data_IF_100604521791
#
_entry.id   IF_100604521791
#
_cell.length_a   1.000
_cell.length_b   1.000
_cell.length_c   1.000
_cell.angle_alpha   90.00
_cell.angle_beta   90.00
_cell.angle_gamma   90.00
#
_symmetry.space_group_name_H-M   'P 1'
#
loop_
_entity.id
_entity.type
_entity.pdbx_description
1 polymer ?
#
# COMPACT_ATOMS: atom_id res chain seq x y z
N UNK A 1 8.47 1.19 -19.97
CA UNK A 1 8.15 2.27 -19.28
C UNK A 1 7.93 1.25 -17.93
N UNK A 2 7.33 0.27 -17.37
CA UNK A 2 7.00 -0.13 -16.41
C UNK A 2 8.31 -1.02 -16.43
N UNK A 3 9.61 -1.36 -17.14
CA UNK A 3 10.71 -1.95 -16.97
C UNK A 3 11.63 -0.99 -15.95
N UNK A 4 11.24 0.23 -16.53
CA UNK A 4 12.11 1.38 -16.04
C UNK A 4 11.61 2.20 -14.87
N UNK A 5 11.60 1.76 -13.85
CA UNK A 5 11.34 2.76 -12.72
C UNK A 5 11.58 3.94 -12.50
N UNK A 6 13.58 4.44 -13.45
CA UNK A 6 13.65 5.81 -13.22
C UNK A 6 13.45 6.46 -14.06
N UNK A 7 12.33 6.22 -15.15
CA UNK A 7 11.83 6.84 -16.00
C UNK A 7 10.44 6.98 -15.50
N UNK A 8 9.88 6.84 -14.22
CA UNK A 8 8.49 6.59 -13.87
C UNK A 8 8.10 8.07 -13.80
N UNK A 9 6.70 8.53 -13.92
CA UNK A 9 6.73 10.23 -13.44
C UNK A 9 6.46 10.25 -11.94
N UNK A 10 6.96 11.20 -11.35
CA UNK A 10 6.86 11.45 -9.95
C UNK A 10 5.88 11.46 -9.33
N UNK A 11 5.94 10.58 -8.34
CA UNK A 11 4.59 9.93 -7.67
C UNK A 11 3.68 8.57 -8.45
N UNK A 12 4.50 8.29 -9.62
CA UNK A 12 4.41 6.86 -10.30
C UNK A 12 4.43 5.60 -8.97
N UNK A 13 3.74 4.90 -8.62
CA UNK A 13 4.30 3.69 -8.10
C UNK A 13 3.26 3.05 -7.01
N UNK A 14 3.92 2.44 -5.69
CA UNK A 14 2.93 1.57 -4.55
C UNK A 14 2.41 2.68 -3.82
N UNK A 15 0.99 2.60 -3.35
CA UNK A 15 0.74 3.32 -2.79
C UNK A 15 0.21 2.71 -1.51
N UNK A 16 0.70 2.72 0.31
CA UNK A 16 -0.08 1.67 1.01
C UNK A 16 -1.32 2.51 1.78
N UNK A 17 -2.53 2.23 1.60
CA UNK A 17 -3.62 2.87 2.10
C UNK A 17 -4.09 2.98 3.31
N UNK A 18 -3.19 2.01 3.96
CA UNK A 18 -2.98 2.10 6.05
C UNK A 18 -2.89 3.55 6.61
N UNK A 19 -4.02 4.20 6.56
CA UNK A 19 -3.74 5.60 7.47
C UNK A 19 -3.67 5.38 9.04
N UNK A 20 -3.11 6.30 9.74
CA UNK A 20 -3.37 6.52 11.23
C UNK A 20 -4.31 6.59 11.62
N UNK A 21 -4.76 5.64 12.65
CA UNK A 21 -6.20 5.30 13.30
C UNK A 21 -7.28 4.61 12.59
N UNK A 22 -6.36 4.24 11.36
CA UNK A 22 -7.83 3.09 10.80
C UNK A 22 -7.44 1.86 11.43
N UNK A 23 -8.60 0.90 11.16
CA UNK A 23 -8.14 -0.27 11.73
C UNK A 23 -8.39 -1.21 10.73
N UNK A 24 -7.50 -2.30 10.38
CA UNK A 24 -8.37 -3.75 9.59
C UNK A 24 -7.79 -4.69 10.21
N UNK A 25 -8.51 -5.27 9.22
CA UNK A 25 -8.71 -7.07 9.73
C UNK A 25 -7.51 -7.86 8.98
N UNK A 26 -6.89 -8.26 9.99
CA UNK A 26 -5.49 -9.64 9.22
C UNK A 26 -6.39 -10.94 8.94
N UNK A 27 -6.25 -11.15 7.55
CA UNK A 27 -7.37 -12.01 7.28
C UNK A 27 -6.10 -13.15 6.22
N UNK A 28 -6.31 -14.20 5.81
CA UNK A 28 -5.29 -15.08 4.60
C UNK A 28 -5.87 -14.63 3.36
N UNK A 29 -6.11 -13.72 3.06
CA UNK A 29 -6.69 -13.44 1.91
C UNK A 29 -5.84 -12.48 0.89
N UNK A 30 -5.43 -13.31 -0.27
CA UNK A 30 -4.70 -12.92 -1.26
C UNK A 30 -5.50 -12.15 -2.50
N UNK A 31 -5.69 -10.67 -2.71
CA UNK A 31 -6.53 -10.50 -3.62
C UNK A 31 -5.03 -9.86 -4.47
N UNK A 32 -5.52 -9.85 -6.04
CA UNK A 32 -5.35 -8.77 -7.28
C UNK A 32 -6.18 -8.58 -7.90
N UNK A 33 -6.53 -7.08 -8.27
CA UNK A 33 -7.11 -6.38 -9.00
C UNK A 33 -6.86 -5.18 -9.88
N UNK A 34 -7.51 -5.28 -11.00
CA UNK A 34 -6.85 -3.94 -12.10
C UNK A 34 -7.94 -3.29 -11.61
N UNK A 35 -7.42 -1.64 -11.68
CA UNK A 35 -7.83 -0.40 -11.42
C UNK A 35 -7.79 0.18 -13.33
N UNK A 36 -8.93 0.54 -13.47
CA UNK A 36 -9.00 1.59 -15.02
C UNK A 36 -9.78 2.54 -14.91
N UNK A 37 -9.07 3.57 -15.55
CA UNK A 37 -9.88 5.19 -15.55
C UNK A 37 -11.12 5.07 -16.94
N UNK A 38 -11.80 6.11 -16.52
CA UNK A 38 -12.86 6.06 -17.15
C UNK A 38 -13.02 5.67 -18.70
N UNK A 39 -11.63 5.85 -19.57
CA UNK A 39 -11.61 5.10 -20.95
C UNK A 39 -11.42 3.68 -20.86
N UNK A 40 -11.55 3.01 -19.70
CA UNK A 40 -11.68 1.56 -19.87
C UNK A 40 -10.06 1.41 -19.63
N UNK A 41 -9.21 1.83 -19.64
CA UNK A 41 -7.94 1.39 -19.64
C UNK A 41 -6.99 1.11 -18.96
N UNK A 42 -6.53 0.47 -18.30
CA UNK A 42 -5.92 -0.16 -16.92
C UNK A 42 -4.34 1.07 -16.53
N UNK A 43 -5.23 1.57 -15.54
CA UNK A 43 -4.33 3.24 -14.71
C UNK A 43 -3.79 2.42 -13.69
N UNK A 44 -3.66 1.02 -13.02
CA UNK A 44 -3.29 0.87 -11.81
C UNK A 44 -3.46 -0.68 -11.35
N UNK A 45 -2.95 -1.36 -10.20
CA UNK A 45 -3.59 -2.66 -9.96
C UNK A 45 -3.74 -2.12 -8.27
N UNK A 46 -4.79 -2.97 -7.52
CA UNK A 46 -4.64 -3.02 -6.09
C UNK A 46 -4.58 -4.41 -5.65
N UNK A 47 -3.84 -4.46 -4.83
CA UNK A 47 -3.56 -5.44 -3.46
C UNK A 47 -4.37 -5.81 -2.48
N UNK A 48 -4.17 -6.76 -2.08
CA UNK A 48 -4.65 -6.82 -0.76
C UNK A 48 -4.08 -8.53 -0.56
N UNK A 49 -2.82 -7.73 0.94
CA UNK A 49 -2.59 -9.03 1.55
C UNK A 49 -2.22 -8.70 3.12
N UNK A 50 -2.74 -10.25 3.40
CA UNK A 50 -3.35 -10.13 5.20
C UNK A 50 -3.96 -8.80 5.48
N UNK A 51 -4.87 -8.28 4.85
CA UNK A 51 -5.29 -7.33 5.22
C UNK A 51 -4.50 -5.49 5.15
N UNK A 52 -3.68 -5.66 4.53
CA UNK A 52 -2.42 -4.67 4.23
C UNK A 52 -3.41 -4.36 2.48
N UNK A 53 -3.76 -3.39 2.16
CA UNK A 53 -4.22 -3.09 1.19
C UNK A 53 -3.35 -1.57 0.62
N UNK A 54 -2.79 -2.01 -1.13
CA UNK A 54 -1.68 -1.08 -1.59
C UNK A 54 -2.49 -0.91 -3.09
N UNK A 55 -1.91 0.38 -3.72
CA UNK A 55 -2.52 0.57 -5.15
C UNK A 55 -1.01 0.64 -5.77
N UNK A 56 -0.58 0.19 -6.96
CA UNK A 56 0.14 0.29 -7.69
C UNK A 56 -0.34 1.01 -9.12
N UNK A 57 0.16 2.27 -9.01
CA UNK A 57 -0.22 2.87 -10.13
C UNK A 57 0.51 3.12 -11.27
N UNK A 58 -0.13 3.30 -12.23
CA UNK A 58 0.77 3.78 -13.39
C UNK A 58 0.84 5.25 -13.57
N UNK A 59 0.43 5.86 -13.00
CA UNK A 59 0.45 7.56 -13.56
C UNK A 59 0.50 8.28 -11.63
N UNK A 60 0.85 9.25 -11.27
CA UNK A 60 1.09 9.76 -10.38
C UNK A 60 -0.95 9.80 -10.42
N UNK A 61 -1.61 9.80 -8.86
CA UNK A 61 -2.61 10.06 -8.66
C UNK A 61 -3.22 11.34 -8.69
N UNK A 62 -4.83 11.51 -9.10
CA UNK A 62 -5.47 12.82 -8.90
C UNK A 62 -5.74 12.67 -7.81
N UNK A 63 -5.50 13.13 -6.51
CA UNK A 63 -6.30 12.94 -5.11
C UNK A 63 -7.25 13.66 -5.17
N UNK A 64 -7.79 14.03 -5.78
CA UNK A 64 -9.51 15.18 -6.15
C UNK A 64 -10.02 14.00 -6.53
N UNK A 65 -9.70 12.69 -7.46
CA UNK A 65 -10.51 12.05 -8.02
C UNK A 65 -10.43 10.59 -7.10
N UNK A 66 -9.06 10.71 -5.84
CA UNK A 66 -8.96 9.49 -5.46
C UNK A 66 -8.67 9.77 -4.05
N UNK A 67 -9.21 9.86 -3.04
CA UNK A 67 -9.58 10.27 -1.07
C UNK A 67 -8.92 9.44 -0.93
N UNK A 68 -8.64 8.49 -1.11
CA UNK A 68 -8.23 7.30 -0.45
C UNK A 68 -6.85 7.23 -0.17
N UNK A 69 -6.28 7.90 -1.37
CA UNK A 69 -5.25 7.92 -1.25
C UNK A 69 -4.43 9.85 -0.44
N UNK A 70 -5.48 10.30 0.37
CA UNK A 70 -5.22 11.09 1.04
C UNK A 70 -4.91 10.96 1.73
N UNK A 71 -3.33 10.85 2.70
CA UNK A 71 -2.85 10.66 3.75
C UNK A 71 -1.63 9.05 3.46
N UNK A 72 -2.35 8.16 2.44
CA UNK A 72 -1.18 7.05 1.79
C UNK A 72 -0.42 7.39 1.73
N UNK A 73 0.84 6.12 2.22
CA UNK A 73 2.11 6.00 2.08
C UNK A 73 2.79 5.96 0.99
N UNK A 74 3.00 6.76 0.41
CA UNK A 74 4.00 6.53 -1.19
C UNK A 74 5.22 5.64 -0.78
N UNK A 75 5.79 4.39 -0.99
CA UNK A 75 6.77 3.37 -0.99
C UNK A 75 7.51 3.68 0.09
N UNK A 76 6.67 2.99 1.23
CA UNK A 76 7.25 2.98 2.54
C UNK A 76 8.49 2.38 2.46
N UNK A 77 9.55 2.13 3.64
CA UNK A 77 10.56 1.77 3.55
C UNK A 77 10.15 0.30 4.27
N UNK A 78 8.90 0.42 5.23
CA UNK A 78 8.66 -0.68 6.58
C UNK A 78 7.62 -0.74 7.01
N UNK A 79 7.28 -1.85 7.37
CA UNK A 79 5.83 -2.05 7.78
C UNK A 79 5.97 -2.89 9.05
N UNK A 80 5.97 -2.24 10.49
CA UNK A 80 5.89 -3.08 11.50
C UNK A 80 4.27 -3.48 11.72
N UNK A 81 4.08 -4.32 12.50
CA UNK A 81 2.68 -5.16 12.90
C UNK A 81 3.42 -5.53 14.71
N UNK A 82 2.80 -5.09 15.19
CA UNK A 82 2.97 -5.42 16.77
C UNK A 82 1.66 -6.08 17.14
N UNK A 83 2.14 -6.98 17.51
CA UNK A 83 1.25 -8.08 18.68
C UNK A 83 1.35 -8.01 19.72
N UNK A 84 0.75 -8.42 21.11
CA UNK A 84 1.24 -8.46 22.42
C UNK A 84 2.25 -9.05 22.85
N UNK A 85 2.64 -10.50 22.08
CA UNK A 85 3.81 -11.13 22.29
C UNK A 85 5.13 -10.80 21.48
N UNK A 86 4.56 -10.48 20.13
CA UNK A 86 5.55 -10.72 18.99
C UNK A 86 5.45 -9.02 18.04
N UNK A 87 6.64 -8.91 17.76
CA UNK A 87 6.48 -7.45 16.10
C UNK A 87 6.93 -8.47 15.28
N UNK A 88 6.50 -8.14 14.08
CA UNK A 88 6.69 -8.44 12.72
C UNK A 88 6.87 -7.74 12.19
N UNK A 89 8.23 -7.57 11.27
CA UNK A 89 8.79 -6.05 10.72
C UNK A 89 9.09 -7.06 8.77
N UNK A 90 8.49 -6.06 8.29
CA UNK A 90 8.63 -6.14 6.37
C UNK A 90 8.94 -5.46 5.94
N UNK A 91 10.24 -5.49 5.32
CA UNK A 91 11.64 -4.27 4.97
C UNK A 91 11.00 -4.29 3.25
N UNK A 92 10.64 -3.25 3.06
CA UNK A 92 10.70 -3.16 1.47
C UNK A 92 11.67 -2.40 1.12
N UNK A 93 12.29 -2.46 0.04
CA UNK A 93 13.05 -2.25 -0.85
C UNK A 93 13.15 -1.70 -2.02
N UNK A 94 13.45 -0.40 -3.01
CA UNK A 94 12.91 0.16 -3.75
C UNK A 94 14.40 0.25 -4.57
N UNK A 95 14.23 -0.39 -6.09
CA UNK A 95 15.60 0.01 -6.87
C UNK A 95 15.32 0.98 -7.73
N UNK A 96 15.16 2.21 -7.52
CA UNK A 96 15.02 3.54 -7.43
C UNK A 96 16.12 4.40 -7.39
N UNK A 97 17.34 4.14 -6.03
CA UNK A 97 18.53 4.37 -6.27
C UNK A 97 18.14 5.29 -4.72
N UNK A 98 16.89 5.42 -4.36
CA UNK A 98 16.32 6.15 -3.22
C UNK A 98 16.41 6.08 -1.92
N UNK A 99 16.71 6.93 -0.76
CA UNK A 99 16.23 5.93 0.60
C UNK A 99 15.14 6.58 0.53
N UNK A 100 14.42 5.66 0.96
CA UNK A 100 12.86 5.74 1.55
C UNK A 100 12.74 5.87 3.45
N UNK A 101 11.77 6.57 3.75
CA UNK A 101 12.26 7.13 5.17
C UNK A 101 10.70 6.20 5.81
N UNK A 102 9.23 6.62 5.18
CA UNK A 102 8.14 6.31 5.50
C UNK A 102 8.05 5.08 6.08
N UNK A 103 7.37 4.79 7.37
CA UNK A 103 7.19 3.78 8.27
C UNK A 103 5.80 3.92 8.38
N UNK A 104 5.38 2.36 8.54
CA UNK A 104 3.88 2.11 8.71
C UNK A 104 3.78 1.42 10.12
N UNK A 105 3.23 1.69 10.95
CA UNK A 105 3.13 0.70 12.58
C UNK A 105 1.42 0.54 12.59
N UNK A 106 1.38 -0.71 12.24
CA UNK A 106 0.05 -1.35 12.74
C UNK A 106 0.08 -2.14 14.37
N UNK A 107 -0.43 -1.71 15.05
CA UNK A 107 -0.67 -2.33 16.51
C UNK A 107 -2.21 -2.93 16.35
N UNK A 108 -1.81 -4.29 17.40
CA UNK A 108 -2.90 -5.26 17.51
C UNK A 108 -3.78 -4.02 18.69
N UNK A 109 -5.02 -4.57 17.98
CA UNK A 109 -6.35 -4.04 19.00
C UNK A 109 -7.00 -5.57 20.09
N UNK A 110 -7.35 -6.41 18.87
CA UNK A 110 -8.58 -7.23 19.51
C UNK A 110 -8.47 -8.62 18.36
N UNK A 111 -8.37 -9.72 18.97
CA UNK A 111 -8.96 -10.95 18.39
C UNK A 111 -10.75 -10.54 18.00
N UNK A 112 -10.39 -11.09 16.63
CA UNK A 112 -12.23 -11.29 16.21
C UNK A 112 -12.42 -12.95 16.64
N UNK A 113 -13.78 -12.68 17.41
CA UNK A 113 -14.16 -14.13 17.00
C UNK A 113 -14.23 -14.69 15.48
N UNK A 114 -13.93 -15.81 15.45
CA UNK A 114 -14.70 -16.69 13.94
C UNK A 114 -16.23 -17.31 14.20
N UNK A 115 -16.64 -16.13 13.74
CA UNK A 115 -18.35 -17.28 13.95
C UNK A 115 -18.80 -18.75 13.11
#
# INVERSE_FOLDING_TARGET
MLDDITAWPKGTGLYCLMQTGHTFENHLRFQLYPLTNESREISGIGVNILGLQFLLLLEPPDLAKSPDLVGAKFRPSEILIQYPSVTNRIMLSWSDGRLHQDKLTAKFVKVLDAG
#
